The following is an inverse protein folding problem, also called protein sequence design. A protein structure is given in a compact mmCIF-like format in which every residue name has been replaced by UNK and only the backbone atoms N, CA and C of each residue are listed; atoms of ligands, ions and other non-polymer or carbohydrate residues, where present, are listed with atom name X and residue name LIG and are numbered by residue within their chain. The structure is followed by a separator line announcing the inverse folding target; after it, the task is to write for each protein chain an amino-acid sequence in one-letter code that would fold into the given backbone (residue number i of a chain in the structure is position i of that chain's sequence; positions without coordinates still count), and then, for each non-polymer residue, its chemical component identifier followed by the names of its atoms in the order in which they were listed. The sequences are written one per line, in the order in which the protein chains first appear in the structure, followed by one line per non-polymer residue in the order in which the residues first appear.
data_IF_146185534446
#
_entry.id   IF_146185534446
#
_cell.length_a   1.000
_cell.length_b   1.000
_cell.length_c   1.000
_cell.angle_alpha   90.00
_cell.angle_beta   90.00
_cell.angle_gamma   90.00
#
_symmetry.space_group_name_H-M   'P 1'
#
loop_
_entity.id
_entity.type
_entity.pdbx_description
1 polymer ?
#
# COMPACT_ATOMS: atom_id res chain seq x y z
N UNK A 1 -4.09 10.59 -21.01
CA UNK A 1 -2.49 10.44 -19.72
C UNK A 1 -3.39 10.95 -18.57
N UNK A 2 -3.07 9.93 -17.67
CA UNK A 2 -3.88 9.53 -16.29
C UNK A 2 -2.33 9.81 -15.21
N UNK A 3 -3.28 10.22 -13.74
CA UNK A 3 -2.21 10.23 -12.74
C UNK A 3 -1.99 9.35 -12.91
N UNK A 4 -1.22 8.63 -12.81
CA UNK A 4 -0.70 7.11 -12.78
C UNK A 4 0.71 6.95 -11.40
N UNK A 5 0.98 6.58 -10.72
CA UNK A 5 2.34 6.40 -10.60
C UNK A 5 2.60 4.62 -9.70
N UNK A 6 3.63 4.21 -10.13
CA UNK A 6 4.32 3.10 -9.55
C UNK A 6 5.49 2.80 -8.76
N UNK A 7 5.35 2.60 -7.60
CA UNK A 7 6.85 2.84 -6.79
C UNK A 7 7.49 1.59 -5.83
N UNK A 8 8.32 1.41 -6.01
CA UNK A 8 8.78 -0.27 -4.87
C UNK A 8 10.02 0.59 -4.50
N UNK A 9 10.13 0.29 -3.47
CA UNK A 9 10.81 0.54 -2.20
C UNK A 9 11.60 -0.78 -0.99
N UNK A 10 13.09 -1.15 -0.65
CA UNK A 10 13.34 -2.25 -0.18
C UNK A 10 14.06 -2.09 0.45
N UNK A 11 13.96 -1.98 1.67
CA UNK A 11 15.56 -1.76 2.97
C UNK A 11 15.67 -3.19 3.53
N UNK A 12 15.89 -3.15 4.92
CA UNK A 12 16.58 -3.95 5.41
C UNK A 12 15.47 -5.02 6.23
N UNK A 13 14.23 -4.26 6.61
CA UNK A 13 12.92 -4.65 7.39
C UNK A 13 11.69 -5.35 6.53
N UNK A 14 11.72 -3.98 5.01
CA UNK A 14 10.46 -4.43 4.31
C UNK A 14 11.26 -4.36 2.73
N UNK A 15 10.21 -4.72 1.90
CA UNK A 15 10.15 -4.71 0.48
C UNK A 15 8.94 -5.20 0.00
N UNK A 16 8.03 -3.30 -0.90
CA UNK A 16 7.35 -2.89 -1.00
C UNK A 16 7.35 -2.58 -2.48
N UNK A 17 5.73 -2.55 -3.33
CA UNK A 17 5.87 -2.29 -4.21
C UNK A 17 4.07 -1.47 -4.21
N UNK A 18 3.71 0.03 -4.30
CA UNK A 18 2.74 0.39 -5.00
C UNK A 18 2.32 1.04 -6.26
N UNK A 19 0.84 0.57 -6.56
CA UNK A 19 0.51 1.17 -7.42
C UNK A 19 -1.03 1.90 -7.67
N UNK A 20 -0.48 3.52 -7.72
CA UNK A 20 -1.91 4.39 -7.45
C UNK A 20 -2.03 4.90 -8.86
N UNK A 21 -3.51 4.99 -8.68
CA UNK A 21 -4.17 5.47 -9.73
C UNK A 21 -5.48 6.73 -8.79
N UNK A 22 -4.65 8.51 -9.37
CA UNK A 22 -5.80 8.82 -8.60
C UNK A 22 -6.69 9.51 -9.68
N UNK A 23 -7.51 8.94 -10.54
CA UNK A 23 -8.09 9.18 -11.48
C UNK A 23 -8.71 8.07 -11.68
N UNK A 24 -9.53 7.22 -10.32
CA UNK A 24 -9.63 5.52 -10.21
C UNK A 24 -11.04 5.75 -10.05
N UNK A 25 -11.15 4.28 -9.79
CA UNK A 25 -12.86 4.02 -9.69
C UNK A 25 -13.11 3.22 -8.39
N UNK A 26 -11.59 3.29 -7.90
CA UNK A 26 -11.69 2.34 -6.10
C UNK A 26 -11.94 1.35 -5.80
N UNK A 27 -11.01 0.64 -6.46
CA UNK A 27 -10.47 -0.60 -6.78
C UNK A 27 -9.10 -0.77 -6.33
N UNK A 28 -9.03 -1.81 -5.50
CA UNK A 28 -7.96 -2.72 -4.54
C UNK A 28 -7.39 -3.84 -4.61
N UNK A 29 -6.10 -4.11 -4.91
CA UNK A 29 -5.60 -5.20 -4.35
C UNK A 29 -4.79 -5.28 -3.32
N UNK A 30 -4.25 -4.99 -2.11
CA UNK A 30 -3.62 -5.06 -0.92
C UNK A 30 -3.59 -5.91 -0.40
N UNK A 31 -1.98 -6.16 -0.08
CA UNK A 31 -2.18 -7.23 0.56
C UNK A 31 -0.36 -7.08 1.37
N UNK A 32 -0.51 -6.50 2.72
CA UNK A 32 0.62 -6.14 3.22
C UNK A 32 0.79 -7.05 4.23
N UNK A 33 0.37 -8.47 4.78
CA UNK A 33 0.36 -8.98 5.82
C UNK A 33 -0.58 -9.15 6.95
N UNK A 34 -0.91 -8.11 7.20
CA UNK A 34 -2.20 -7.25 8.46
C UNK A 34 -3.51 -7.38 7.89
N UNK A 35 -4.10 -8.43 8.18
CA UNK A 35 -5.38 -8.15 7.72
C UNK A 35 -6.38 -6.83 7.88
N UNK A 36 -6.04 -6.28 9.57
CA UNK A 36 -6.76 -5.19 9.47
C UNK A 36 -6.67 -3.49 9.08
N UNK A 37 -4.75 -3.59 8.14
CA UNK A 37 -4.55 -2.82 7.68
C UNK A 37 -5.03 -2.72 5.96
N UNK A 38 -5.13 -4.01 5.28
CA UNK A 38 -5.03 -4.51 4.47
C UNK A 38 -6.91 -3.76 4.26
N UNK A 39 -7.89 -3.68 5.38
CA UNK A 39 -8.92 -3.52 5.42
C UNK A 39 -9.22 -1.95 5.40
N UNK A 40 -8.34 -0.86 6.13
CA UNK A 40 -8.22 0.43 6.18
C UNK A 40 -7.59 0.74 4.61
N UNK A 41 -6.54 0.19 4.14
CA UNK A 41 -6.18 0.98 2.92
C UNK A 41 -7.44 0.78 1.52
N UNK A 42 -7.83 -0.59 1.75
CA UNK A 42 -9.44 -1.12 0.78
C UNK A 42 -10.09 0.29 1.22
N UNK A 43 -10.51 0.60 2.39
CA UNK A 43 -10.96 1.48 2.85
C UNK A 43 -10.59 2.87 1.89
N UNK A 44 -9.32 2.99 1.78
CA UNK A 44 -8.99 4.64 1.02
C UNK A 44 -8.88 4.80 -0.22
N UNK A 45 -8.71 3.25 -0.59
CA UNK A 45 -9.08 3.54 -1.85
C UNK A 45 -10.46 3.53 -2.45
N UNK A 46 -11.05 2.82 -1.70
CA UNK A 46 -12.62 2.92 -2.30
C UNK A 46 -13.43 4.37 -1.78
N UNK A 47 -13.19 5.49 -1.09
CA UNK A 47 -13.83 6.27 -0.57
C UNK A 47 -13.10 7.70 -1.20
N UNK A 48 -12.07 7.46 -1.55
CA UNK A 48 -11.05 8.18 -2.27
C UNK A 48 -11.15 7.76 -3.64
N UNK A 49 -11.78 6.88 -4.45
CA UNK A 49 -11.91 6.79 -5.64
C UNK A 49 -10.48 7.06 -6.15
N UNK A 50 -9.91 5.76 -5.59
CA UNK A 50 -8.30 5.56 -6.09
C UNK A 50 -8.19 3.90 -6.48
N UNK A 51 -7.93 3.65 -7.52
CA UNK A 51 -7.25 2.65 -7.94
C UNK A 51 -5.90 2.16 -7.44
N UNK A 52 -5.66 1.16 -6.13
CA UNK A 52 -4.33 0.94 -5.24
C UNK A 52 -4.35 -0.60 -5.86
N UNK A 53 -3.15 -0.73 -5.86
CA UNK A 53 -2.54 -2.21 -5.46
C UNK A 53 -1.18 -2.08 -4.44
N UNK A 54 -0.76 -2.72 -3.47
CA UNK A 54 -0.34 -2.31 -2.68
C UNK A 54 0.22 -4.08 -2.44
N UNK A 55 1.56 -4.53 -2.67
CA UNK A 55 2.44 -5.35 -1.91
C UNK A 55 3.69 -5.07 -1.24
N UNK A 56 3.56 -5.82 0.01
CA UNK A 56 4.26 -5.49 1.16
C UNK A 56 4.99 -6.69 1.61
N UNK A 57 6.11 -6.95 1.47
CA UNK A 57 6.34 -7.94 2.84
C UNK A 57 7.43 -7.13 3.97
N UNK A 58 7.08 -8.08 5.05
CA UNK A 58 8.12 -7.14 6.16
C UNK A 58 8.13 -8.18 7.19
N UNK A 59 9.48 -7.79 8.48
CA UNK A 59 9.53 -8.21 9.50
C UNK A 59 8.11 -7.72 10.25
N UNK A 60 7.36 -8.65 10.35
CA UNK A 60 5.97 -9.15 10.76
C UNK A 60 6.49 -9.82 12.09
N UNK A 61 7.25 -10.80 12.48
CA UNK A 61 8.00 -11.08 13.43
C UNK A 61 8.13 -10.23 15.00
N UNK A 62 9.23 -8.79 14.33
CA UNK A 62 9.35 -7.71 15.42
C UNK A 62 8.02 -7.21 15.74
N UNK A 63 7.46 -6.35 14.76
CA UNK A 63 6.28 -6.11 15.15
C UNK A 63 5.49 -5.32 13.97
N UNK A 64 4.53 -5.02 13.89
CA UNK A 64 3.47 -4.08 13.09
C UNK A 64 4.43 -2.99 12.75
N UNK A 65 5.75 -1.91 13.10
CA UNK A 65 5.62 -0.49 12.79
C UNK A 65 6.46 -0.36 11.47
N UNK A 66 7.72 -1.16 11.39
CA UNK A 66 8.29 -0.86 9.87
C UNK A 66 6.91 -1.23 8.63
N UNK A 67 6.72 -1.92 8.58
CA UNK A 67 5.50 -2.30 7.34
C UNK A 67 4.34 -1.50 7.33
N UNK A 68 3.86 -0.99 8.52
CA UNK A 68 2.75 0.08 8.37
C UNK A 68 3.75 1.68 7.95
N UNK A 69 4.16 2.09 8.65
CA UNK A 69 5.00 3.14 8.71
C UNK A 69 6.24 3.27 6.89
N UNK A 70 6.44 2.02 6.43
CA UNK A 70 7.23 2.39 5.21
C UNK A 70 6.14 2.13 3.68
N UNK A 71 5.01 1.53 3.92
CA UNK A 71 3.81 1.47 3.39
C UNK A 71 3.13 2.85 3.02
N UNK A 72 3.13 3.24 3.91
CA UNK A 72 2.99 5.20 4.22
C UNK A 72 3.82 5.98 3.52
N UNK A 73 5.54 5.43 3.96
CA UNK A 73 6.48 6.12 2.75
C UNK A 73 6.31 6.28 1.33
N UNK A 74 5.34 5.10 1.04
CA UNK A 74 5.81 4.36 -0.50
C UNK A 74 4.64 5.27 -1.14
N UNK A 75 3.25 4.96 -0.38
CA UNK A 75 2.10 6.03 -0.91
C UNK A 75 2.02 7.04 -0.75
N UNK A 76 2.69 7.63 -0.13
CA UNK A 76 2.90 9.04 0.08
C UNK A 76 3.51 10.04 -0.98
#
# INVERSE_FOLDING_TARGET
MGRKAKISRTTQETDITVSLDIDGSGQARIHTGMPFFDHMLDSFSRHGFFDLAIEAKGDLEVDYHHTVEDVGLVLG
#
